data_IF_525300628080
#
_entry.id   IF_525300628080
#
_cell.length_a   1.000
_cell.length_b   1.000
_cell.length_c   1.000
_cell.angle_alpha   90.00
_cell.angle_beta   90.00
_cell.angle_gamma   90.00
#
_symmetry.space_group_name_H-M   'P 1'
#
loop_
_entity.id
_entity.type
_entity.pdbx_description
1 polymer ?
#
# COMPACT_ATOMS: atom_id res chain seq x y z
N UNK A 1 -49.68 -51.74 13.22
CA UNK A 1 -49.80 -50.47 13.48
C UNK A 1 -48.17 -49.99 13.42
N UNK A 2 -47.64 -49.12 12.43
CA UNK A 2 -46.34 -48.75 12.72
C UNK A 2 -46.21 -47.29 12.01
N UNK A 3 -46.18 -46.70 13.43
CA UNK A 3 -45.86 -45.23 13.62
C UNK A 3 -44.10 -44.99 13.42
N UNK A 4 -43.58 -44.76 12.14
CA UNK A 4 -42.29 -44.28 11.52
C UNK A 4 -42.19 -42.67 12.08
N UNK A 5 -41.12 -42.74 13.22
CA UNK A 5 -40.96 -41.21 13.55
C UNK A 5 -39.26 -41.22 12.94
N UNK A 6 -40.32 -40.31 12.22
CA UNK A 6 -38.92 -39.12 10.74
C UNK A 6 -38.51 -38.12 11.76
N UNK A 7 -37.00 -38.84 11.93
CA UNK A 7 -35.82 -37.99 12.52
C UNK A 7 -35.39 -36.97 11.63
N UNK A 8 -36.26 -35.69 11.83
CA UNK A 8 -35.55 -34.76 11.33
C UNK A 8 -34.40 -34.46 12.11
N UNK A 9 -33.10 -34.82 11.67
CA UNK A 9 -31.97 -34.31 11.42
C UNK A 9 -31.57 -33.11 11.03
N UNK A 10 -31.78 -31.89 11.80
CA UNK A 10 -31.68 -30.41 11.44
C UNK A 10 -30.06 -30.38 11.26
N UNK A 11 -29.60 -30.28 10.14
CA UNK A 11 -28.42 -29.95 10.03
C UNK A 11 -28.16 -28.39 10.25
N UNK A 12 -27.60 -28.28 11.30
CA UNK A 12 -26.84 -27.48 11.96
C UNK A 12 -26.00 -26.71 11.17
N UNK A 13 -26.19 -26.21 10.06
CA UNK A 13 -25.45 -25.41 9.35
C UNK A 13 -24.53 -24.69 9.90
N UNK A 14 -23.15 -25.12 10.52
CA UNK A 14 -22.10 -24.30 11.39
C UNK A 14 -21.77 -23.11 10.13
N UNK A 15 -22.18 -22.24 11.28
CA UNK A 15 -21.89 -20.53 10.32
C UNK A 15 -20.10 -20.80 10.59
N UNK A 16 -19.35 -21.46 9.84
CA UNK A 16 -17.79 -21.27 10.45
C UNK A 16 -17.70 -19.84 9.92
N UNK A 17 -17.32 -18.82 10.83
CA UNK A 17 -16.97 -17.31 10.84
C UNK A 17 -15.90 -18.04 10.48
N UNK A 18 -15.27 -16.92 9.24
CA UNK A 18 -13.63 -17.20 8.82
C UNK A 18 -13.16 -17.05 9.72
N UNK A 19 -12.05 -17.86 10.43
CA UNK A 19 -11.18 -17.79 11.47
C UNK A 19 -10.10 -16.33 11.37
N UNK A 20 -10.54 -15.91 11.83
CA UNK A 20 -8.81 -14.46 11.72
C UNK A 20 -7.15 -15.17 11.20
N UNK A 21 -7.60 -14.68 10.07
CA UNK A 21 -6.13 -15.14 9.29
C UNK A 21 -4.99 -14.43 9.93
N UNK A 22 -4.18 -14.77 10.71
CA UNK A 22 -2.96 -13.86 11.19
C UNK A 22 -2.11 -13.44 10.38
N UNK A 23 -2.25 -14.18 9.13
CA UNK A 23 -1.18 -13.37 8.47
C UNK A 23 -1.88 -11.66 7.50
N UNK A 24 -2.96 -11.68 8.08
CA UNK A 24 -3.72 -10.28 7.80
C UNK A 24 -3.16 -9.15 8.63
N UNK A 25 -2.78 -9.42 10.12
CA UNK A 25 -1.92 -8.59 11.13
C UNK A 25 -0.53 -8.22 10.38
N UNK A 26 0.29 -9.65 10.57
CA UNK A 26 1.73 -9.63 9.81
C UNK A 26 1.74 -8.38 8.54
N UNK A 27 0.68 -9.03 7.83
CA UNK A 27 1.13 -8.15 6.46
C UNK A 27 0.33 -6.87 6.80
N UNK A 28 -0.61 -6.20 7.47
CA UNK A 28 -1.11 -5.08 7.75
C UNK A 28 0.28 -4.11 8.27
N UNK A 29 0.53 -4.53 9.25
CA UNK A 29 1.67 -4.13 10.29
C UNK A 29 2.87 -3.75 9.60
N UNK A 30 3.55 -4.78 8.71
CA UNK A 30 4.48 -4.68 8.31
C UNK A 30 4.05 -3.54 7.03
N UNK A 31 3.11 -3.53 5.71
CA UNK A 31 2.62 -2.80 4.80
C UNK A 31 1.95 -1.74 5.51
N UNK A 32 1.96 -1.20 6.78
CA UNK A 32 1.50 0.29 7.76
C UNK A 32 2.80 0.68 7.93
N UNK A 33 3.88 -0.26 8.49
CA UNK A 33 4.95 0.67 8.83
C UNK A 33 6.43 0.84 7.85
N UNK A 34 5.89 0.27 6.64
CA UNK A 34 6.88 0.34 5.47
C UNK A 34 6.04 1.92 4.86
N UNK A 35 4.09 2.01 5.04
CA UNK A 35 3.77 3.64 4.64
C UNK A 35 4.52 4.30 5.36
N UNK A 36 4.48 4.23 6.67
CA UNK A 36 4.99 5.46 7.65
C UNK A 36 6.44 6.05 6.92
N UNK A 37 7.20 5.03 6.79
CA UNK A 37 8.09 5.17 6.48
C UNK A 37 8.52 6.23 5.46
N UNK A 38 7.44 5.80 4.19
CA UNK A 38 7.71 6.79 2.93
C UNK A 38 6.72 7.99 3.64
N UNK A 39 5.74 8.28 4.31
CA UNK A 39 5.34 8.93 4.51
C UNK A 39 6.79 10.13 5.46
N UNK A 40 7.27 9.76 6.55
CA UNK A 40 8.48 9.81 7.17
C UNK A 40 9.24 10.71 6.05
N UNK A 41 9.52 9.73 4.93
CA UNK A 41 10.38 10.12 4.05
C UNK A 41 9.55 10.98 2.99
N UNK A 42 9.08 10.98 2.87
CA UNK A 42 8.24 12.32 1.84
C UNK A 42 8.27 14.15 3.09
N UNK A 43 7.82 13.74 4.32
CA UNK A 43 8.30 15.19 5.15
C UNK A 43 9.63 15.31 5.15
N UNK A 44 10.54 14.75 5.48
CA UNK A 44 12.28 15.09 5.47
C UNK A 44 12.63 15.22 4.01
N UNK A 45 12.61 14.85 2.84
CA UNK A 45 12.58 15.45 1.01
C UNK A 45 12.42 17.06 1.25
N UNK A 46 10.61 16.87 1.78
CA UNK A 46 10.09 18.34 1.39
C UNK A 46 10.49 19.38 2.38
N UNK A 47 11.07 18.93 3.81
CA UNK A 47 11.76 19.68 4.68
C UNK A 47 13.61 19.89 4.18
N UNK A 48 13.77 19.51 3.10
CA UNK A 48 15.58 19.62 3.25
C UNK A 48 15.72 19.25 4.09
N UNK A 49 15.96 17.78 4.60
CA UNK A 49 16.59 17.90 6.21
C UNK A 49 18.25 17.36 5.46
N UNK A 50 18.94 18.13 5.70
CA UNK A 50 20.33 17.25 5.55
C UNK A 50 21.20 16.32 5.36
N UNK A 51 20.70 15.60 6.73
CA UNK A 51 21.31 14.21 7.49
C UNK A 51 20.32 13.56 5.92
N UNK A 52 18.86 13.14 5.50
CA UNK A 52 18.57 12.65 4.57
C UNK A 52 18.95 13.22 3.04
N UNK A 53 18.96 14.42 3.06
CA UNK A 53 19.96 14.53 1.57
C UNK A 53 20.98 14.45 1.42
N UNK A 54 21.99 14.36 2.39
CA UNK A 54 23.38 14.01 1.93
C UNK A 54 23.08 12.15 1.70
N UNK A 55 22.20 11.50 2.30
CA UNK A 55 22.54 10.17 1.35
C UNK A 55 22.13 10.31 0.39
N UNK A 56 21.64 10.74 -0.19
CA UNK A 56 21.57 10.55 -1.77
C UNK A 56 23.09 11.09 -2.88
N UNK A 57 23.18 10.80 -3.90
CA UNK A 57 23.74 11.07 -4.90
C UNK A 57 23.45 12.84 -5.25
N UNK A 58 24.41 13.61 -5.52
CA UNK A 58 23.65 14.97 -5.63
C UNK A 58 22.81 15.29 -7.03
N UNK A 59 23.02 14.32 -8.24
CA UNK A 59 22.12 14.08 -9.40
C UNK A 59 20.59 13.69 -8.66
N UNK A 60 20.42 12.61 -7.52
CA UNK A 60 19.11 12.37 -7.13
C UNK A 60 18.72 13.45 -5.58
N UNK A 61 19.51 13.99 -5.23
CA UNK A 61 18.92 15.06 -4.82
C UNK A 61 18.32 16.45 -5.66
N UNK A 62 19.20 17.08 -6.64
CA UNK A 62 18.82 17.95 -7.77
C UNK A 62 17.58 17.30 -8.07
N UNK A 63 17.14 16.21 -8.45
CA UNK A 63 16.08 15.48 -8.86
C UNK A 63 14.83 15.66 -8.19
N UNK A 64 14.61 15.15 -7.26
CA UNK A 64 13.70 15.10 -5.70
C UNK A 64 13.47 16.82 -5.31
N UNK A 65 14.47 17.37 -5.31
CA UNK A 65 13.88 19.04 -5.39
C UNK A 65 13.75 19.68 -6.14
N UNK A 66 13.52 19.43 -7.41
CA UNK A 66 12.91 20.16 -8.63
C UNK A 66 11.27 19.07 -9.27
N UNK A 67 11.08 18.49 -8.09
CA UNK A 67 9.67 17.79 -8.76
C UNK A 67 8.59 19.01 -8.63
N UNK A 68 7.95 19.05 -9.36
CA UNK A 68 6.30 20.00 -9.15
C UNK A 68 5.42 19.65 -8.55
N UNK A 69 4.53 21.03 -8.15
CA UNK A 69 3.51 20.47 -6.90
C UNK A 69 2.90 19.15 -7.25
N UNK A 70 2.44 19.10 -8.51
CA UNK A 70 1.65 17.84 -8.79
C UNK A 70 1.94 16.63 -8.62
N UNK A 71 2.88 16.49 -8.80
CA UNK A 71 3.98 15.13 -8.47
C UNK A 71 4.27 15.26 -6.99
N UNK A 72 4.68 16.20 -5.75
CA UNK A 72 4.50 15.78 -4.87
C UNK A 72 3.34 15.89 -4.17
N UNK A 73 1.95 16.30 -4.86
CA UNK A 73 0.52 16.03 -4.28
C UNK A 73 0.38 14.27 -4.51
N UNK A 74 0.63 13.81 -5.62
CA UNK A 74 0.55 12.50 -5.47
C UNK A 74 1.27 11.87 -4.56
N UNK A 75 2.52 12.03 -4.78
CA UNK A 75 3.05 11.21 -3.96
C UNK A 75 2.43 11.28 -2.23
N UNK A 76 2.20 12.68 -1.77
CA UNK A 76 1.70 12.30 -0.84
C UNK A 76 0.07 11.94 -0.46
N UNK A 77 -0.48 11.73 -1.53
CA UNK A 77 -1.50 11.19 -1.42
C UNK A 77 -1.34 9.48 -1.51
N UNK A 78 -0.27 9.28 -2.12
CA UNK A 78 -0.05 7.57 -2.66
C UNK A 78 0.59 7.27 -0.93
N UNK A 79 1.15 7.94 0.06
CA UNK A 79 1.85 7.39 1.10
C UNK A 79 0.89 7.53 2.25
N UNK A 80 0.25 8.79 1.96
CA UNK A 80 -1.09 8.68 3.37
C UNK A 80 -2.01 7.73 3.00
N UNK A 81 -2.58 7.34 1.96
CA UNK A 81 -3.52 6.43 2.18
C UNK A 81 -3.30 5.34 1.53
N UNK A 82 -1.66 4.62 1.90
CA UNK A 82 -1.02 3.98 2.34
C UNK A 82 -0.88 3.34 3.69
N UNK A 83 -1.24 4.07 4.28
CA UNK A 83 -1.26 4.41 5.84
C UNK A 83 -2.48 4.33 6.31
N UNK A 84 -3.58 4.78 5.74
CA UNK A 84 -4.91 5.16 6.36
C UNK A 84 -5.45 3.26 5.75
N UNK A 85 -4.49 3.01 4.71
CA UNK A 85 -5.43 1.48 3.64
C UNK A 85 -4.91 0.66 4.77
N UNK A 86 -3.74 0.88 4.89
CA UNK A 86 -3.34 -0.48 6.13
C UNK A 86 -3.92 -0.34 7.42
N UNK A 87 -4.31 0.24 8.24
CA UNK A 87 -4.87 0.47 9.17
C UNK A 87 -6.67 0.67 8.72
N UNK A 88 -7.37 0.21 7.84
CA UNK A 88 -8.39 0.12 7.56
C UNK A 88 -8.37 -1.51 7.41
N UNK A 89 -7.30 -2.16 6.78
CA UNK A 89 -7.00 -3.49 6.40
C UNK A 89 -6.81 -4.48 7.92
N UNK A 90 -6.09 -3.32 9.22
CA UNK A 90 -6.38 -3.73 10.62
C UNK A 90 -7.60 -4.37 10.69
N UNK A 91 -8.34 -2.96 10.90
CA UNK A 91 -9.86 -3.02 11.40
C UNK A 91 -10.83 -3.47 10.18
N UNK A 92 -10.39 -4.41 9.34
CA UNK A 92 -11.60 -4.95 8.29
C UNK A 92 -11.81 -4.65 7.43
N UNK A 93 -12.20 -3.37 7.08
CA UNK A 93 -12.90 -2.62 6.16
C UNK A 93 -12.99 -2.60 5.50
N UNK A 94 -14.18 -2.38 4.48
CA UNK A 94 -14.12 -2.82 3.16
C UNK A 94 -13.52 -1.16 2.11
N UNK A 95 -12.98 -0.33 2.78
CA UNK A 95 -13.02 0.60 2.47
C UNK A 95 -11.26 0.61 2.21
N UNK A 96 -10.89 -0.53 2.79
CA UNK A 96 -9.35 -1.03 2.53
C UNK A 96 -8.44 -0.87 1.62
N UNK A 97 -9.34 -1.87 0.35
CA UNK A 97 -9.16 -2.19 -0.75
C UNK A 97 -9.26 -0.77 -1.94
N UNK A 98 -10.29 0.20 -2.05
CA UNK A 98 -10.27 1.45 -2.82
C UNK A 98 -9.28 2.72 -1.91
N UNK A 99 -8.73 2.56 -0.96
CA UNK A 99 -7.88 3.20 -0.27
C UNK A 99 -6.63 3.08 -0.64
N UNK A 100 -6.40 1.69 -0.81
CA UNK A 100 -4.85 1.05 -0.97
C UNK A 100 -4.54 1.25 -2.89
N UNK A 101 -6.00 1.12 -3.40
CA UNK A 101 -5.82 1.24 -4.78
C UNK A 101 -5.50 2.95 -5.13
N UNK A 102 -5.92 3.81 -4.45
CA UNK A 102 -5.57 5.09 -4.68
C UNK A 102 -3.88 5.40 -4.07
N UNK A 103 -4.14 4.80 -3.42
CA UNK A 103 -2.55 4.76 -2.45
C UNK A 103 -1.47 4.06 -4.10
N UNK A 104 -1.66 3.33 -4.74
CA UNK A 104 -0.92 2.39 -5.79
C UNK A 104 -1.02 3.77 -7.02
N UNK A 105 -2.29 4.41 -6.91
CA UNK A 105 -2.70 5.46 -8.51
C UNK A 105 -1.80 5.98 -8.28
N UNK A 106 -1.69 6.86 -6.85
CA UNK A 106 -0.47 8.28 -6.40
C UNK A 106 0.95 7.79 -6.45
N UNK A 107 1.31 6.46 -6.11
CA UNK A 107 2.47 6.32 -6.59
C UNK A 107 3.08 5.89 -7.72
N UNK A 108 2.29 5.08 -8.28
CA UNK A 108 2.53 5.07 -9.78
C UNK A 108 2.81 6.02 -10.67
N UNK A 109 1.26 7.22 -11.00
CA UNK A 109 1.58 8.46 -11.29
C UNK A 109 3.18 9.76 -10.64
N UNK A 110 3.50 9.70 -9.04
CA UNK A 110 5.00 10.38 -9.34
C UNK A 110 6.12 9.30 -9.47
N UNK A 111 6.08 7.83 -9.70
CA UNK A 111 7.05 6.96 -10.06
C UNK A 111 7.17 7.10 -11.32
N UNK A 112 6.36 6.61 -12.33
CA UNK A 112 6.23 7.17 -13.73
C UNK A 112 6.29 8.52 -14.34
N UNK A 113 5.60 9.43 -13.77
CA UNK A 113 5.93 10.42 -14.00
C UNK A 113 6.77 10.93 -14.01
N UNK A 114 7.66 11.18 -12.81
CA UNK A 114 8.99 11.53 -12.84
C UNK A 114 10.14 10.53 -13.23
N UNK A 115 10.14 9.29 -13.67
CA UNK A 115 10.87 8.81 -14.52
C UNK A 115 10.87 8.93 -15.54
N UNK A 116 9.73 9.17 -16.75
CA UNK A 116 9.02 9.75 -18.04
C UNK A 116 9.27 11.24 -17.95
N UNK A 117 9.14 12.11 -17.37
CA UNK A 117 8.49 13.25 -18.01
C UNK A 117 9.78 14.10 -17.31
N UNK A 118 9.94 13.76 -15.99
CA UNK A 118 10.92 14.81 -15.41
C UNK A 118 12.59 14.09 -15.72
N UNK A 119 12.57 13.59 -17.01
CA UNK A 119 14.15 13.04 -17.06
C UNK A 119 14.35 11.92 -15.78
N UNK A 120 13.60 11.66 -14.87
CA UNK A 120 14.42 10.88 -13.75
C UNK A 120 14.79 9.52 -14.13
N UNK A 121 14.76 9.16 -15.48
CA UNK A 121 15.53 7.26 -16.21
C UNK A 121 16.91 7.30 -16.12
N UNK A 122 17.47 8.68 -16.80
CA UNK A 122 18.77 8.79 -16.74
C UNK A 122 19.15 9.10 -15.39
N UNK A 123 18.71 9.76 -14.66
CA UNK A 123 19.32 10.00 -13.12
C UNK A 123 19.15 9.04 -12.20
N UNK A 124 18.35 8.41 -12.45
CA UNK A 124 18.35 6.97 -11.78
C UNK A 124 18.76 5.63 -12.37
N UNK A 125 19.19 5.54 -13.34
CA UNK A 125 20.05 4.91 -14.59
C UNK A 125 21.81 4.92 -13.55
N UNK A 126 21.73 6.43 -13.84
CA UNK A 126 23.29 6.73 -13.45
C UNK A 126 23.69 6.64 -12.11
N UNK A 127 22.70 6.45 -11.47
CA UNK A 127 23.02 6.20 -9.74
C UNK A 127 22.60 5.11 -8.84
N UNK A 128 22.15 4.05 -9.99
CA UNK A 128 21.49 2.84 -9.41
C UNK A 128 19.84 3.12 -8.50
N UNK A 129 19.52 3.96 -8.60
CA UNK A 129 17.93 4.26 -8.15
C UNK A 129 17.28 3.88 -8.29
N UNK A 130 16.90 3.32 -9.80
CA UNK A 130 15.34 2.29 -9.96
C UNK A 130 14.84 1.72 -9.28
N UNK A 131 15.87 0.92 -7.98
CA UNK A 131 15.51 0.44 -7.39
C UNK A 131 14.21 0.99 -6.26
N UNK A 132 14.62 2.11 -5.63
CA UNK A 132 13.92 3.01 -5.05
C UNK A 132 12.55 4.02 -5.73
N UNK A 133 12.49 3.46 -6.84
CA UNK A 133 11.14 4.26 -7.67
C UNK A 133 10.26 2.81 -8.04
N UNK A 134 10.84 1.21 -8.37
CA UNK A 134 9.83 0.27 -8.90
C UNK A 134 9.43 -0.38 -7.42
N UNK A 135 10.40 -0.41 -6.35
CA UNK A 135 10.05 -0.94 -4.83
C UNK A 135 8.58 -0.77 -4.76
N UNK A 136 8.43 1.00 -3.97
CA UNK A 136 7.31 1.17 -3.42
C UNK A 136 6.10 0.93 -4.55
N UNK A 137 6.34 0.74 -5.67
CA UNK A 137 4.84 0.53 -6.48
C UNK A 137 4.83 -0.71 -6.04
N UNK A 138 5.69 -2.02 -6.35
CA UNK A 138 5.21 -3.76 -5.99
C UNK A 138 4.92 -3.47 -4.85
N UNK A 139 5.60 -2.94 -3.87
CA UNK A 139 4.84 -3.12 -2.15
C UNK A 139 3.47 -2.54 -1.95
N UNK A 140 3.34 -1.27 -2.76
CA UNK A 140 1.54 -0.74 -3.02
C UNK A 140 0.52 -1.67 -3.38
N UNK A 141 0.93 -2.36 -5.02
CA UNK A 141 0.18 -3.07 -5.59
C UNK A 141 -0.18 -4.47 -4.84
N UNK A 142 1.07 -4.80 -4.19
CA UNK A 142 0.71 -6.26 -3.36
C UNK A 142 0.11 -6.12 -2.29
N UNK A 143 0.03 -4.62 -1.57
CA UNK A 143 -0.88 -4.83 -0.68
C UNK A 143 -2.91 -4.33 -0.95
N UNK A 144 -2.56 -3.49 -2.12
CA UNK A 144 -3.80 -3.40 -2.32
C UNK A 144 -4.72 -4.86 -2.86
N UNK A 145 -3.96 -5.51 -3.64
CA UNK A 145 -4.39 -7.18 -4.69
C UNK A 145 -4.17 -7.91 -3.08
N UNK A 146 -3.67 -8.04 -2.12
CA UNK A 146 -4.37 -8.74 -1.16
C UNK A 146 -5.23 -7.99 0.04
N UNK A 147 -5.71 -6.92 -0.17
CA UNK A 147 -6.96 -5.95 0.32
C UNK A 147 -8.46 -6.31 -0.41
N UNK A 148 -7.63 -6.70 -1.94
CA UNK A 148 -9.14 -7.19 -2.85
C UNK A 148 -9.43 -8.73 -2.39
N UNK A 149 -8.32 -9.60 -2.03
CA UNK A 149 -8.18 -11.35 -2.28
C UNK A 149 -9.05 -10.97 -0.36
N UNK A 150 -8.78 -10.23 0.50
CA UNK A 150 -9.58 -10.54 1.54
C UNK A 150 -10.80 -9.99 1.62
N UNK A 151 -10.79 -9.03 0.88
CA UNK A 151 -12.42 -8.54 0.35
C UNK A 151 -13.24 -9.89 0.01
N UNK A 152 -12.55 -10.39 -1.16
CA UNK A 152 -13.33 -11.84 -1.68
C UNK A 152 -14.15 -12.27 -0.94
N UNK A 153 -12.89 -13.06 0.50
CA UNK A 153 -13.35 -13.67 1.57
C UNK A 153 -14.54 -13.73 2.45
N UNK A 154 -14.69 -12.91 2.20
CA UNK A 154 -15.84 -11.75 3.35
C UNK A 154 -14.65 -11.78 4.44
N UNK A 155 -13.81 -11.48 4.82
CA UNK A 155 -12.86 -10.58 5.67
C UNK A 155 -12.83 -9.49 6.09
N UNK A 156 -13.45 -8.70 4.84
CA UNK A 156 -13.40 -7.57 5.17
C UNK A 156 -14.61 -6.96 5.14
N UNK A 157 -15.25 -6.94 6.32
CA UNK A 157 -16.90 -6.44 6.87
C UNK A 157 -17.21 -5.58 6.38
#
# INVERSE_FOLDING_TARGET
>A
MNTTEEDTMGETQGTTTPGRPWHLWVIGIIGGLWSVMGVLSFILTQMNVEAVMSSFPPQQRQYFTSFPLWSDACWAIGVCCGVIGCLLLLLKNRLAFPVLLASVIGTMITSLGGLFLLGGMEVMRATGGLGLTVFPIIVAAFLALYARAMGKKGVLG
#
